data_IF_882664983172
#
_entry.id   IF_882664983172
#
_cell.length_a   1.000
_cell.length_b   1.000
_cell.length_c   1.000
_cell.angle_alpha   90.00
_cell.angle_beta   90.00
_cell.angle_gamma   90.00
#
_symmetry.space_group_name_H-M   'P 1'
#
loop_
_entity.id
_entity.type
_entity.pdbx_description
1 polymer ?
#
# COMPACT_ATOMS: atom_id res chain seq x y z
N UNK A 1 -9.43 21.14 0.23
CA UNK A 1 -8.08 20.29 -0.21
C UNK A 1 -7.88 19.94 1.12
N UNK A 2 -7.81 18.49 0.42
CA UNK A 2 -7.14 17.69 1.48
C UNK A 2 -5.90 17.97 2.15
N UNK A 3 -5.74 17.80 3.57
CA UNK A 3 -4.42 18.08 4.20
C UNK A 3 -3.73 17.25 3.50
N UNK A 4 -2.00 17.76 3.60
CA UNK A 4 -0.87 17.00 3.21
C UNK A 4 0.16 17.07 4.21
N UNK A 5 0.82 16.23 4.51
CA UNK A 5 1.81 15.42 5.23
C UNK A 5 3.15 16.03 4.28
N UNK A 6 3.96 16.85 5.07
CA UNK A 6 5.53 17.16 4.61
C UNK A 6 6.29 16.14 5.63
N UNK A 7 6.73 15.56 4.41
CA UNK A 7 7.91 14.65 4.67
C UNK A 7 9.33 15.34 5.03
N UNK A 8 9.99 15.74 6.06
CA UNK A 8 10.88 16.16 5.91
C UNK A 8 12.57 15.46 5.51
N UNK A 9 13.75 15.49 4.96
CA UNK A 9 14.80 14.81 5.31
C UNK A 9 15.63 14.73 6.45
N UNK A 10 16.04 13.46 6.88
CA UNK A 10 16.70 14.03 8.02
C UNK A 10 18.53 14.60 7.80
N UNK A 11 18.53 15.05 6.29
CA UNK A 11 19.80 15.20 5.79
C UNK A 11 20.03 16.59 5.91
N UNK A 12 19.21 17.24 5.54
CA UNK A 12 18.97 18.72 5.89
C UNK A 12 17.62 19.44 6.07
N UNK A 13 17.25 19.20 6.83
CA UNK A 13 15.41 19.30 7.14
C UNK A 13 14.56 19.77 6.13
N UNK A 14 15.02 19.57 4.88
CA UNK A 14 14.14 20.37 3.63
C UNK A 14 12.92 19.34 3.48
N UNK A 15 11.75 19.76 2.27
CA UNK A 15 10.74 18.63 2.18
C UNK A 15 11.47 17.99 1.27
N UNK A 16 11.25 16.40 1.54
CA UNK A 16 11.82 15.42 0.53
C UNK A 16 10.58 14.98 -0.23
N UNK A 17 9.26 14.99 0.38
CA UNK A 17 7.83 14.43 -0.54
C UNK A 17 6.67 15.33 0.56
N UNK A 18 5.55 15.24 -0.03
CA UNK A 18 4.13 15.46 0.39
C UNK A 18 3.44 14.35 -0.15
N UNK A 19 2.17 13.75 1.01
CA UNK A 19 1.89 13.03 0.89
C UNK A 19 -0.23 13.45 1.21
N UNK A 20 -1.13 13.03 0.81
CA UNK A 20 -2.25 14.17 1.43
C UNK A 20 -2.59 12.67 2.24
N UNK A 21 -3.58 13.65 3.35
CA UNK A 21 -3.80 12.67 4.21
C UNK A 21 -5.08 11.59 3.87
N UNK A 22 -5.53 10.49 3.87
CA UNK A 22 -6.45 10.06 3.47
C UNK A 22 -7.69 10.22 4.46
N UNK A 23 -9.16 10.53 3.57
CA UNK A 23 -10.09 11.07 4.56
C UNK A 23 -11.02 9.53 5.28
N UNK A 24 -11.41 9.95 5.53
CA UNK A 24 -12.55 8.76 6.29
C UNK A 24 -13.51 8.35 5.41
N UNK A 25 -14.07 8.56 4.50
CA UNK A 25 -15.00 7.79 3.62
C UNK A 25 -13.52 6.76 2.81
N UNK A 26 -12.17 7.86 2.42
CA UNK A 26 -11.43 6.67 1.55
C UNK A 26 -11.07 5.12 2.15
N UNK A 27 -10.58 5.59 3.93
CA UNK A 27 -10.07 4.26 4.54
C UNK A 27 -11.11 3.60 4.72
N UNK A 28 -12.59 4.26 4.64
CA UNK A 28 -13.64 3.02 5.00
C UNK A 28 -14.09 1.89 4.22
N UNK A 29 -13.98 2.97 2.75
CA UNK A 29 -13.89 2.25 1.13
C UNK A 29 -13.03 1.27 1.03
N UNK A 30 -11.86 1.52 1.96
CA UNK A 30 -10.79 0.62 1.55
C UNK A 30 -10.78 -0.70 2.56
N UNK A 31 -10.94 -0.32 3.48
CA UNK A 31 -11.26 -1.16 4.63
C UNK A 31 -12.90 -2.21 4.45
N UNK A 32 -13.74 -1.87 3.84
CA UNK A 32 -14.65 -2.82 3.26
C UNK A 32 -14.43 -3.54 2.37
N UNK A 33 -13.57 -2.69 1.14
CA UNK A 33 -12.87 -3.54 -0.15
C UNK A 33 -12.18 -5.06 0.23
N UNK A 34 -11.58 -4.65 1.47
CA UNK A 34 -10.40 -5.36 1.80
C UNK A 34 -11.07 -6.56 2.83
N UNK A 35 -12.00 -6.39 3.52
CA UNK A 35 -13.00 -7.52 4.15
C UNK A 35 -14.20 -7.81 2.91
N UNK A 36 -14.35 -7.97 1.60
CA UNK A 36 -14.87 -8.51 0.99
C UNK A 36 -14.21 -9.31 0.21
N UNK A 37 -12.62 -9.07 0.56
CA UNK A 37 -11.97 -9.70 -0.60
C UNK A 37 -11.84 -11.00 0.38
N UNK A 38 -11.14 -11.00 1.81
CA UNK A 38 -10.71 -11.54 2.74
C UNK A 38 -11.08 -13.20 3.07
N UNK A 39 -12.76 -13.17 2.59
CA UNK A 39 -13.08 -14.73 2.45
C UNK A 39 -13.10 -15.59 1.39
N UNK A 40 -12.90 -15.51 0.28
CA UNK A 40 -12.13 -15.90 -0.93
C UNK A 40 -10.43 -16.25 -0.87
N UNK A 41 -9.88 -14.93 -0.39
CA UNK A 41 -8.55 -14.84 0.37
C UNK A 41 -7.95 -16.47 1.08
N UNK A 42 -8.96 -16.03 2.52
CA UNK A 42 -9.13 -17.21 3.07
C UNK A 42 -9.24 -18.78 2.70
N UNK A 43 -9.76 -18.74 1.93
CA UNK A 43 -10.05 -20.34 1.32
C UNK A 43 -8.89 -20.77 0.50
N UNK A 44 -8.30 -19.52 -0.56
CA UNK A 44 -6.82 -19.95 -1.68
C UNK A 44 -5.82 -20.33 -0.55
N UNK A 45 -5.59 -22.09 -1.44
CA UNK A 45 -4.56 -22.72 -0.71
C UNK A 45 -3.15 -22.01 -0.30
N UNK A 46 -2.19 -22.66 0.56
CA UNK A 46 -1.16 -21.71 0.76
C UNK A 46 -0.37 -21.95 -0.26
N UNK A 47 -0.55 -22.80 -1.35
CA UNK A 47 0.90 -22.83 -2.40
C UNK A 47 0.47 -21.63 -3.69
N UNK A 48 -0.90 -21.28 -3.63
CA UNK A 48 -1.55 -20.59 -4.87
C UNK A 48 -1.19 -18.69 -4.09
N UNK A 49 -1.24 -19.09 -2.67
CA UNK A 49 -0.95 -17.88 -1.88
C UNK A 49 0.46 -17.42 -1.90
N UNK A 50 2.08 -19.10 -2.20
CA UNK A 50 2.80 -18.37 -2.06
C UNK A 50 3.10 -17.89 -3.48
N UNK A 51 2.67 -18.32 -4.54
CA UNK A 51 2.52 -17.63 -5.82
C UNK A 51 2.44 -16.38 -6.17
N UNK A 52 1.41 -16.39 -5.10
CA UNK A 52 0.82 -14.23 -5.58
C UNK A 52 1.80 -13.35 -4.77
N UNK A 53 2.24 -14.04 -3.94
CA UNK A 53 3.39 -13.31 -2.86
C UNK A 53 4.78 -13.11 -3.71
N UNK A 54 5.02 -14.19 -4.26
CA UNK A 54 6.26 -14.23 -4.79
C UNK A 54 6.27 -13.14 -6.53
N UNK A 55 5.16 -13.32 -6.75
CA UNK A 55 4.61 -12.44 -8.02
C UNK A 55 4.59 -10.75 -7.21
N UNK A 56 4.28 -10.87 -6.38
CA UNK A 56 4.51 -9.57 -5.69
C UNK A 56 5.70 -8.85 -5.89
N UNK A 57 7.04 -9.75 -4.96
CA UNK A 57 8.08 -9.74 -4.71
C UNK A 57 8.92 -9.42 -5.89
N UNK A 58 8.46 -9.74 -7.41
CA UNK A 58 9.62 -9.83 -8.70
C UNK A 58 8.85 -8.34 -8.94
N UNK A 59 7.47 -8.19 -8.60
CA UNK A 59 6.97 -6.67 -8.86
C UNK A 59 7.69 -5.72 -8.36
N UNK A 60 7.86 -5.97 -7.10
CA UNK A 60 9.14 -5.06 -6.11
C UNK A 60 10.05 -4.43 -6.23
N UNK A 61 10.75 -5.67 -7.02
CA UNK A 61 12.02 -6.09 -7.41
C UNK A 61 12.25 -5.00 -8.52
N UNK A 62 11.07 -5.11 -9.78
CA UNK A 62 11.27 -4.42 -11.16
C UNK A 62 11.05 -3.02 -10.93
N UNK A 63 10.39 -2.76 -9.63
CA UNK A 63 10.35 -1.16 -9.21
C UNK A 63 11.52 0.19 -8.60
N UNK A 64 12.63 -1.22 -8.11
CA UNK A 64 13.90 -0.52 -7.76
C UNK A 64 14.97 0.19 -8.94
N UNK A 65 14.69 0.09 -9.92
CA UNK A 65 15.01 0.98 -10.89
C UNK A 65 14.84 2.82 -11.32
N UNK A 66 14.01 2.51 -10.17
CA UNK A 66 13.43 4.57 -10.34
C UNK A 66 13.96 4.97 -8.81
#
# INVERSE_FOLDING_TARGET
MTETVKIKTPVDGSIYAERPVATDQAINAAVERAKAAHEKWAQTPVVERGKYMLAMLEALVAMTEE
#
